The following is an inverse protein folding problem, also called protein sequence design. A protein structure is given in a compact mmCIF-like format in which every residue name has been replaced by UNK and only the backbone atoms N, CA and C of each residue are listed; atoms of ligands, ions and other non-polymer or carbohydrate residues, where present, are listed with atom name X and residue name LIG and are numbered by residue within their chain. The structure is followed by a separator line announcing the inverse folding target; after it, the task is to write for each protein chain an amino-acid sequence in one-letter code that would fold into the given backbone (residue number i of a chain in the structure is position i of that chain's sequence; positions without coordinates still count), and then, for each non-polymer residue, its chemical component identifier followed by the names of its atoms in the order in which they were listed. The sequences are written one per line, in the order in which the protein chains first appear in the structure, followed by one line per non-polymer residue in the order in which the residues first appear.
data_IF_255677282533
#
_entry.id   IF_255677282533
#
_cell.length_a   1.000
_cell.length_b   1.000
_cell.length_c   1.000
_cell.angle_alpha   90.00
_cell.angle_beta   90.00
_cell.angle_gamma   90.00
#
_symmetry.space_group_name_H-M   'P 1'
#
loop_
_entity.id
_entity.type
_entity.pdbx_description
1 polymer ?
#
# COMPACT_ATOMS: atom_id res chain seq x y z
N UNK A 1 -50.16 17.31 25.83
CA UNK A 1 -49.84 17.33 24.65
C UNK A 1 -48.39 17.80 24.86
N UNK A 2 -47.97 18.92 25.04
CA UNK A 2 -46.42 18.78 25.18
C UNK A 2 -45.58 17.93 25.70
N UNK A 3 -45.86 16.40 26.56
CA UNK A 3 -45.17 15.18 26.87
C UNK A 3 -45.03 14.48 24.88
N UNK A 4 -45.50 14.38 24.65
CA UNK A 4 -45.62 13.23 23.29
C UNK A 4 -44.65 14.08 22.20
N UNK A 5 -44.16 15.74 22.29
CA UNK A 5 -43.60 15.87 21.68
C UNK A 5 -41.97 15.89 21.83
N UNK A 6 -41.83 16.22 22.93
CA UNK A 6 -40.30 16.00 23.68
C UNK A 6 -40.09 14.07 23.79
N UNK A 7 -40.98 12.88 23.17
CA UNK A 7 -40.54 11.66 22.70
C UNK A 7 -40.12 11.67 21.16
N UNK A 8 -40.76 12.27 20.34
CA UNK A 8 -40.23 12.24 18.55
C UNK A 8 -39.41 12.88 18.87
N UNK A 9 -38.83 14.24 19.12
CA UNK A 9 -37.99 14.85 19.30
C UNK A 9 -36.38 13.82 19.60
N UNK A 10 -36.44 13.41 21.06
CA UNK A 10 -35.45 12.53 21.36
C UNK A 10 -34.84 11.36 20.73
N UNK A 11 -36.16 10.75 19.89
CA UNK A 11 -36.03 8.99 19.36
C UNK A 11 -35.52 9.56 17.40
N UNK A 12 -35.72 10.72 17.44
CA UNK A 12 -35.36 11.75 16.03
C UNK A 12 -33.58 12.07 15.87
N UNK A 13 -33.50 12.64 17.57
CA UNK A 13 -31.86 13.06 17.82
C UNK A 13 -30.93 11.27 18.24
N UNK A 14 -32.08 10.27 18.26
CA UNK A 14 -31.09 9.40 18.89
C UNK A 14 -31.04 8.30 17.23
N UNK A 15 -31.59 8.31 16.53
CA UNK A 15 -31.58 7.93 14.91
C UNK A 15 -30.82 8.66 14.45
N UNK A 16 -30.41 9.82 14.39
CA UNK A 16 -29.65 11.13 13.88
C UNK A 16 -28.04 10.40 13.93
N UNK A 17 -27.98 10.47 15.76
CA UNK A 17 -26.83 9.50 16.44
C UNK A 17 -26.41 8.79 16.11
N UNK A 18 -27.25 7.61 15.76
CA UNK A 18 -26.82 5.82 15.37
C UNK A 18 -26.52 5.66 14.11
N UNK A 19 -27.16 6.81 13.07
CA UNK A 19 -26.94 7.09 11.77
C UNK A 19 -25.68 7.25 11.65
N UNK A 20 -25.07 8.34 12.41
CA UNK A 20 -23.80 8.85 12.53
C UNK A 20 -23.16 8.28 12.64
N UNK A 21 -23.26 7.31 13.68
CA UNK A 21 -22.05 6.29 14.78
C UNK A 21 -21.95 5.39 13.45
N UNK A 22 -22.93 4.79 12.87
CA UNK A 22 -23.02 3.63 11.67
C UNK A 22 -21.98 4.03 10.74
N UNK A 23 -22.25 5.39 10.09
CA UNK A 23 -21.78 5.90 9.06
C UNK A 23 -20.40 5.84 8.99
N UNK A 24 -19.95 6.87 10.63
CA UNK A 24 -18.60 6.40 10.63
C UNK A 24 -17.72 5.10 11.34
N UNK A 25 -18.48 3.98 11.36
CA UNK A 25 -18.51 2.22 11.39
C UNK A 25 -18.33 1.80 10.34
N UNK A 26 -18.87 2.72 9.03
CA UNK A 26 -18.33 1.71 7.46
C UNK A 26 -17.20 2.66 6.97
N UNK A 27 -16.40 3.43 7.12
CA UNK A 27 -15.37 4.13 6.85
C UNK A 27 -14.02 3.79 7.34
N UNK A 28 -13.70 2.01 7.32
CA UNK A 28 -12.52 1.71 8.28
C UNK A 28 -12.00 0.91 6.65
N UNK A 29 -11.39 1.54 6.03
CA UNK A 29 -10.43 0.52 4.77
C UNK A 29 -9.46 0.17 5.45
N UNK A 30 -9.32 -1.22 4.60
CA UNK A 30 -8.16 -1.47 4.66
C UNK A 30 -6.97 -0.81 4.41
N UNK A 31 -6.09 -0.09 5.06
CA UNK A 31 -4.99 0.62 4.97
C UNK A 31 -3.80 -0.39 5.02
N UNK A 32 -3.02 -0.45 4.04
CA UNK A 32 -1.58 -0.89 3.34
C UNK A 32 -0.98 0.46 3.54
N UNK A 33 0.19 0.54 4.45
CA UNK A 33 1.25 1.35 4.69
C UNK A 33 0.65 2.41 4.84
N UNK A 34 -0.74 2.44 5.33
CA UNK A 34 -1.42 3.99 5.44
C UNK A 34 -1.81 4.92 4.15
N UNK A 35 -2.37 4.71 3.45
CA UNK A 35 -2.99 5.52 2.33
C UNK A 35 -3.07 6.96 2.88
N UNK A 36 -3.82 7.04 3.95
CA UNK A 36 -4.85 7.92 4.40
C UNK A 36 -4.73 8.12 5.81
N UNK A 37 -3.83 8.17 6.68
CA UNK A 37 -3.52 7.85 8.05
C UNK A 37 -3.89 9.23 9.35
N UNK A 38 -4.79 10.25 8.42
CA UNK A 38 -5.40 11.37 8.49
C UNK A 38 -4.09 12.22 8.50
N UNK A 39 -3.61 12.05 7.87
CA UNK A 39 -2.65 13.33 6.95
C UNK A 39 -2.66 13.33 5.11
N UNK A 40 -4.09 13.49 5.09
CA UNK A 40 -4.32 13.21 3.16
C UNK A 40 -2.97 14.08 2.58
N UNK A 41 -2.14 14.84 2.96
CA UNK A 41 -0.76 15.20 2.06
C UNK A 41 0.05 14.02 1.67
N UNK A 42 0.24 13.32 2.97
CA UNK A 42 1.75 12.64 2.46
C UNK A 42 1.39 11.11 3.34
N UNK A 43 1.01 10.53 2.76
CA UNK A 43 0.92 8.68 3.07
C UNK A 43 2.02 7.91 2.84
N UNK A 44 2.46 7.09 3.43
CA UNK A 44 3.84 6.16 3.57
C UNK A 44 4.08 5.47 2.15
N UNK A 45 3.03 5.37 1.21
CA UNK A 45 3.45 5.16 -0.33
C UNK A 45 4.27 5.88 -1.03
N UNK A 46 3.42 7.40 -0.64
CA UNK A 46 4.11 8.87 -0.86
C UNK A 46 5.84 8.50 -0.34
N UNK A 47 5.98 8.39 0.41
CA UNK A 47 7.75 8.86 0.79
C UNK A 47 8.30 7.59 0.16
N UNK A 48 7.94 6.12 -0.14
CA UNK A 48 8.85 5.03 -0.31
C UNK A 48 8.85 5.72 -2.12
N UNK A 49 7.68 5.77 -2.92
CA UNK A 49 7.91 5.79 -4.46
C UNK A 49 8.62 7.12 -4.36
N UNK A 50 8.50 8.58 -3.39
CA UNK A 50 9.25 9.46 -3.85
C UNK A 50 10.62 9.28 -3.90
N UNK A 51 10.89 8.64 -2.70
CA UNK A 51 12.50 8.42 -2.06
C UNK A 51 12.77 7.44 -3.41
N UNK A 52 12.02 6.35 -4.06
CA UNK A 52 12.79 5.62 -5.11
C UNK A 52 12.88 6.33 -6.25
N UNK A 53 12.17 7.34 -6.49
CA UNK A 53 12.04 8.45 -7.81
C UNK A 53 13.41 9.30 -7.81
N UNK A 54 13.62 10.15 -6.63
CA UNK A 54 14.65 10.70 -6.10
C UNK A 54 16.18 10.21 -6.45
N UNK A 55 16.51 8.30 -6.05
CA UNK A 55 17.13 7.82 -5.98
C UNK A 55 17.56 7.35 -7.77
N UNK A 56 16.80 7.77 -8.44
CA UNK A 56 16.76 7.24 -10.22
C UNK A 56 16.98 8.66 -10.75
N UNK A 57 16.68 9.81 -10.24
CA UNK A 57 16.82 11.12 -10.55
C UNK A 57 17.79 11.28 -12.17
N UNK A 58 19.08 10.66 -11.71
CA UNK A 58 19.91 10.82 -12.67
C UNK A 58 20.32 9.82 -13.32
N UNK A 59 19.75 8.89 -13.68
CA UNK A 59 19.69 7.51 -14.40
C UNK A 59 18.42 6.97 -15.08
N UNK A 60 17.58 7.34 -14.76
CA UNK A 60 16.36 7.22 -15.16
C UNK A 60 15.31 8.34 -15.22
N UNK A 61 15.70 9.61 -14.98
CA UNK A 61 14.70 10.72 -15.66
C UNK A 61 13.49 10.50 -16.18
N UNK A 62 13.44 10.41 -16.89
CA UNK A 62 11.64 9.92 -16.97
C UNK A 62 10.64 9.96 -16.03
N UNK A 63 10.77 9.01 -14.71
CA UNK A 63 10.35 8.62 -13.66
C UNK A 63 10.12 9.84 -12.68
N UNK A 64 11.12 10.92 -12.97
CA UNK A 64 10.75 12.26 -12.55
C UNK A 64 9.89 13.25 -13.34
N UNK A 65 10.14 13.30 -14.25
CA UNK A 65 9.09 13.41 -15.68
C UNK A 65 7.34 13.37 -15.26
N UNK A 66 7.27 11.56 -14.56
CA UNK A 66 5.70 11.05 -14.26
C UNK A 66 5.37 11.20 -12.68
N UNK A 67 6.90 11.56 -12.05
CA UNK A 67 6.46 11.70 -10.37
C UNK A 67 4.85 11.41 -9.59
N UNK A 68 4.33 12.62 -10.19
CA UNK A 68 2.66 12.59 -9.70
C UNK A 68 1.89 11.77 -10.62
N UNK A 69 1.68 11.07 -11.07
CA UNK A 69 1.40 10.01 -11.89
C UNK A 69 2.11 8.71 -11.43
N UNK A 70 3.05 8.25 -10.32
CA UNK A 70 3.57 7.12 -10.00
C UNK A 70 3.25 7.53 -8.72
N UNK A 71 2.72 8.45 -7.65
CA UNK A 71 2.73 8.66 -6.68
C UNK A 71 0.82 8.62 -6.47
N UNK A 72 0.14 9.08 -7.51
CA UNK A 72 -0.75 8.77 -7.14
C UNK A 72 -1.41 7.33 -7.38
N UNK A 73 -1.08 6.84 -8.14
CA UNK A 73 -0.59 5.42 -8.38
C UNK A 73 -0.74 4.48 -7.05
N UNK A 74 0.31 4.73 -6.08
CA UNK A 74 1.03 4.30 -5.59
C UNK A 74 0.06 4.72 -4.03
N UNK A 75 -0.61 5.92 -3.87
CA UNK A 75 -1.53 6.15 -3.26
C UNK A 75 -3.12 5.29 -3.34
N UNK A 76 -2.87 5.11 -4.50
CA UNK A 76 -4.35 4.39 -5.03
C UNK A 76 -4.82 3.55 -4.43
N UNK A 77 -5.68 3.08 -3.23
CA UNK A 77 -6.23 1.67 -3.00
C UNK A 77 -6.80 0.96 -4.46
N UNK A 78 -6.77 0.13 -4.32
CA UNK A 78 -7.30 -1.24 -5.51
C UNK A 78 -8.74 -1.01 -5.46
N UNK A 79 -9.61 -1.04 -4.50
CA UNK A 79 -11.11 -0.60 -4.48
C UNK A 79 -11.68 0.61 -5.02
N UNK A 80 -10.60 1.94 -4.90
CA UNK A 80 -10.87 2.97 -5.43
C UNK A 80 -11.06 3.48 -6.58
N UNK A 81 -9.90 2.32 -7.34
CA UNK A 81 -9.88 2.46 -9.13
C UNK A 81 -11.09 2.80 -9.79
N UNK A 82 -12.49 1.89 -9.34
CA UNK A 82 -13.67 2.16 -10.11
C UNK A 82 -14.03 2.99 -10.19
N UNK A 83 -13.88 4.23 -8.89
CA UNK A 83 -14.24 5.45 -8.31
C UNK A 83 -13.77 6.42 -9.41
N UNK A 84 -12.27 5.94 -9.78
CA UNK A 84 -11.51 6.80 -11.02
C UNK A 84 -11.57 6.82 -12.20
N UNK A 85 -12.53 6.09 -12.78
CA UNK A 85 -13.05 5.85 -14.17
C UNK A 85 -12.08 5.12 -14.59
N UNK A 86 -11.39 4.10 -14.02
CA UNK A 86 -9.53 3.82 -14.38
C UNK A 86 -10.56 2.50 -15.43
N UNK A 87 -10.05 2.19 -16.46
CA UNK A 87 -10.62 0.64 -17.27
C UNK A 87 -10.18 -0.47 -16.36
N UNK A 88 -10.86 -0.65 -15.41
CA UNK A 88 -10.51 -2.19 -14.61
C UNK A 88 -10.66 -3.12 -15.42
N UNK A 89 -9.96 -4.21 -15.55
CA UNK A 89 -10.32 -5.15 -16.35
C UNK A 89 -10.29 -6.31 -15.27
N UNK A 90 -10.13 -5.59 -13.97
CA UNK A 90 -10.16 -6.38 -12.52
C UNK A 90 -11.52 -6.01 -11.94
N UNK A 91 -12.72 -6.69 -12.13
CA UNK A 91 -13.60 -5.68 -11.44
C UNK A 91 -13.56 -6.12 -10.05
N UNK A 92 -13.21 -5.32 -9.04
CA UNK A 92 -12.76 -5.23 -7.64
C UNK A 92 -14.03 -4.87 -6.87
N UNK A 93 -14.52 -5.81 -6.01
CA UNK A 93 -14.94 -5.86 -4.75
C UNK A 93 -14.30 -5.79 -3.85
N UNK A 94 -14.49 -5.67 -2.94
CA UNK A 94 -13.61 -4.73 -1.52
C UNK A 94 -13.24 -6.09 -0.87
N UNK A 95 -13.82 -7.08 -1.08
CA UNK A 95 -13.12 -8.72 -0.44
C UNK A 95 -11.68 -9.30 -1.93
N UNK A 96 -12.19 -8.92 -3.41
CA UNK A 96 -11.08 -9.07 -4.13
C UNK A 96 -10.04 -8.15 -3.62
N UNK A 97 -10.19 -6.88 -3.65
CA UNK A 97 -9.24 -5.74 -3.03
C UNK A 97 -7.95 -6.46 -1.87
N UNK A 98 -9.29 -7.04 -1.03
CA UNK A 98 -8.26 -7.18 0.63
C UNK A 98 -7.66 -8.96 -0.02
N UNK A 99 -7.98 -9.43 -0.69
CA UNK A 99 -7.05 -10.95 -0.78
C UNK A 99 -6.15 -10.26 -1.72
N UNK A 100 -5.95 -9.37 -2.77
CA UNK A 100 -4.93 -8.49 -3.73
C UNK A 100 -3.85 -8.34 -2.52
N UNK A 101 -4.01 -7.16 -1.35
CA UNK A 101 -2.66 -6.62 -0.58
C UNK A 101 -1.92 -7.90 -0.08
N UNK A 102 -2.69 -9.42 0.06
CA UNK A 102 -2.40 -10.44 0.89
C UNK A 102 -1.19 -11.18 0.26
N UNK A 103 0.13 -11.50 0.42
CA UNK A 103 0.76 -12.43 -0.33
C UNK A 103 0.53 -13.23 -1.36
N UNK A 104 -0.47 -13.33 -1.61
CA UNK A 104 -1.05 -14.47 -2.22
C UNK A 104 -1.02 -14.99 -3.91
N UNK A 105 -1.10 -15.86 -4.32
CA UNK A 105 -0.62 -16.53 -5.54
C UNK A 105 -1.76 -15.36 -6.81
N UNK A 106 -2.89 -15.01 -6.03
CA UNK A 106 -3.65 -14.00 -6.58
C UNK A 106 -3.51 -12.38 -6.97
N UNK A 107 -2.96 -11.81 -5.77
CA UNK A 107 -2.08 -10.48 -5.79
C UNK A 107 -0.99 -11.24 -6.62
N UNK A 108 -0.02 -11.96 -6.83
CA UNK A 108 1.09 -11.97 -7.87
C UNK A 108 0.70 -12.01 -9.31
N UNK A 109 -0.59 -12.94 -9.74
CA UNK A 109 -1.24 -12.58 -11.09
C UNK A 109 -1.87 -11.29 -11.66
N UNK A 110 -2.49 -10.48 -10.47
CA UNK A 110 -2.86 -9.64 -10.48
C UNK A 110 -1.81 -8.33 -10.83
N UNK A 111 -0.48 -8.33 -10.20
CA UNK A 111 0.37 -7.81 -10.18
C UNK A 111 1.03 -7.12 -11.37
N UNK A 112 0.83 -9.26 -12.26
CA UNK A 112 1.73 -9.19 -13.72
C UNK A 112 0.76 -8.45 -14.40
N UNK A 113 -0.65 -8.51 -14.27
CA UNK A 113 -1.43 -8.04 -15.06
C UNK A 113 -1.49 -6.28 -14.98
N UNK A 114 -1.26 -5.44 -14.43
CA UNK A 114 -1.24 -4.13 -14.24
C UNK A 114 0.46 -3.76 -14.71
N UNK A 115 1.20 -4.61 -14.62
CA UNK A 115 2.48 -4.54 -14.72
C UNK A 115 2.21 -4.49 -17.18
N UNK A 116 1.69 -5.55 -17.12
CA UNK A 116 1.55 -6.19 -18.48
C UNK A 116 0.76 -4.23 -19.06
N UNK A 117 -0.74 -3.88 -18.63
CA UNK A 117 -1.66 -2.36 -19.10
C UNK A 117 -0.39 -1.70 -18.90
N UNK A 118 0.39 -1.48 -17.87
CA UNK A 118 1.47 -0.49 -17.68
C UNK A 118 2.75 0.27 -19.12
N UNK A 119 2.89 -1.19 -19.79
CA UNK A 119 3.85 -1.26 -20.62
C UNK A 119 3.37 -0.96 -21.82
N UNK A 120 2.03 -1.80 -22.07
CA UNK A 120 1.00 -1.45 -23.05
C UNK A 120 0.81 0.14 -23.20
N UNK A 121 0.51 1.08 -22.22
CA UNK A 121 -0.48 2.09 -22.54
C UNK A 121 1.27 2.90 -22.57
N UNK A 122 2.26 2.22 -21.88
CA UNK A 122 3.22 3.16 -22.69
C UNK A 122 3.94 2.70 -23.93
N UNK A 123 3.80 1.58 -24.52
CA UNK A 123 4.13 1.60 -25.67
C UNK A 123 3.21 1.94 -26.95
N UNK A 124 1.76 2.67 -26.27
CA UNK A 124 0.91 3.43 -27.24
C UNK A 124 0.79 5.15 -26.80
N UNK A 125 2.40 5.25 -26.38
CA UNK A 125 2.47 6.61 -26.70
C UNK A 125 1.75 7.39 -25.25
N UNK A 126 1.06 6.69 -24.50
CA UNK A 126 0.43 7.29 -23.31
C UNK A 126 0.71 7.04 -21.75
N UNK A 127 1.91 7.95 -22.14
CA UNK A 127 3.01 7.67 -20.68
C UNK A 127 2.33 7.78 -19.53
N UNK A 128 1.21 8.88 -19.19
CA UNK A 128 0.90 9.32 -18.05
C UNK A 128 0.49 8.24 -17.70
N UNK A 129 -0.99 7.55 -18.30
CA UNK A 129 -1.52 6.09 -17.83
C UNK A 129 -0.65 5.12 -17.39
N UNK A 130 0.53 4.55 -18.28
CA UNK A 130 2.07 4.00 -18.19
C UNK A 130 2.53 4.24 -16.47
N UNK A 131 2.70 5.49 -16.22
CA UNK A 131 3.13 5.79 -14.82
C UNK A 131 2.45 5.58 -13.61
N UNK A 132 0.91 5.81 -14.19
CA UNK A 132 -0.18 5.74 -12.88
C UNK A 132 -0.39 4.47 -12.61
N UNK A 133 0.08 3.50 -14.09
CA UNK A 133 -0.35 2.18 -13.55
C UNK A 133 0.67 1.57 -13.08
N UNK A 134 2.01 2.11 -13.21
CA UNK A 134 3.12 1.48 -12.57
C UNK A 134 3.23 1.88 -10.92
N UNK A 135 2.74 2.94 -11.03
CA UNK A 135 2.48 3.13 -9.50
C UNK A 135 1.48 2.41 -8.79
N UNK A 136 0.41 1.66 -9.60
CA UNK A 136 -0.45 0.54 -8.80
C UNK A 136 0.27 -0.44 -8.56
N UNK A 137 1.25 -1.11 -9.39
CA UNK A 137 2.34 -1.74 -9.45
C UNK A 137 3.35 -2.16 -8.16
N UNK A 138 3.49 -0.52 -8.35
CA UNK A 138 4.64 -0.21 -6.83
C UNK A 138 3.54 -0.85 -5.58
N UNK A 139 2.70 0.12 -5.49
CA UNK A 139 1.55 -0.16 -4.24
C UNK A 139 1.44 -1.28 -3.27
N UNK A 140 1.48 -2.29 -4.44
CA UNK A 140 1.52 -4.11 -4.06
C UNK A 140 2.70 -4.21 -3.98
N UNK A 141 4.00 -4.23 -4.41
CA UNK A 141 5.20 -4.33 -4.16
C UNK A 141 5.92 -4.00 -2.27
N UNK A 142 5.28 -2.38 -2.44
CA UNK A 142 5.25 -1.84 -1.43
C UNK A 142 4.17 -2.64 0.18
N UNK A 143 3.55 -3.10 -0.07
CA UNK A 143 2.27 -3.49 1.07
C UNK A 143 3.04 -4.89 1.26
N UNK A 144 3.90 -6.04 0.74
CA UNK A 144 4.77 -6.81 0.59
C UNK A 144 5.98 -6.19 1.56
N UNK A 145 5.95 -4.88 1.87
CA UNK A 145 6.79 -4.79 3.30
C UNK A 145 6.71 -4.81 4.46
N UNK A 146 5.53 -4.95 4.44
CA UNK A 146 4.01 -4.97 5.61
C UNK A 146 4.46 -6.32 6.31
N UNK A 147 4.77 -7.36 7.70
CA UNK A 147 4.76 -8.20 7.84
C UNK A 147 3.63 -9.39 8.08
N UNK A 148 2.53 -7.92 8.23
CA UNK A 148 0.93 -9.00 7.83
C UNK A 148 0.39 -9.35 6.65
N UNK A 149 1.07 -8.42 5.67
CA UNK A 149 0.73 -8.76 4.06
C UNK A 149 1.43 -9.99 4.00
N UNK A 150 2.95 -9.73 4.07
CA UNK A 150 3.80 -10.62 3.61
C UNK A 150 3.03 -11.92 4.22
N UNK A 151 2.68 -12.05 5.22
CA UNK A 151 2.68 -13.25 5.96
C UNK A 151 0.92 -13.54 6.10
N UNK A 152 0.15 -13.55 5.14
CA UNK A 152 -1.44 -13.34 4.78
C UNK A 152 -2.16 -13.32 5.96
N UNK A 153 -1.41 -12.61 6.94
CA UNK A 153 -2.25 -12.02 8.25
C UNK A 153 -3.81 -11.31 8.08
N UNK A 154 -4.64 -11.72 7.79
CA UNK A 154 -6.23 -10.77 7.68
C UNK A 154 -5.93 -9.81 9.01
N UNK A 155 -6.25 -8.39 8.44
CA UNK A 155 -6.26 -7.26 9.44
C UNK A 155 -7.70 -6.55 8.72
N UNK A 156 -8.02 -6.12 9.77
CA UNK A 156 -9.74 -4.93 9.11
C UNK A 156 -9.19 -3.78 9.83
N UNK A 157 -9.02 -2.80 9.20
CA UNK A 157 -9.07 -1.13 9.65
C UNK A 157 -10.31 -1.32 10.71
N UNK A 158 -11.28 -2.24 11.37
CA UNK A 158 -11.54 -2.21 12.85
C UNK A 158 -11.28 -1.79 14.08
N UNK A 159 -11.96 -1.85 15.01
CA UNK A 159 -10.74 -1.63 16.44
C UNK A 159 -10.01 -2.36 16.94
N UNK A 160 -10.92 -3.70 16.42
CA UNK A 160 -10.28 -4.75 17.33
C UNK A 160 -9.33 -5.66 16.28
N UNK A 161 -8.54 -5.40 15.31
CA UNK A 161 -7.96 -5.96 14.46
C UNK A 161 -6.76 -4.99 13.71
N UNK A 162 -6.71 -3.91 14.42
CA UNK A 162 -6.05 -2.78 13.38
C UNK A 162 -4.20 -3.25 13.88
N UNK A 163 -3.55 -3.05 12.56
CA UNK A 163 -1.91 -3.39 12.21
C UNK A 163 -1.63 -1.77 12.69
N UNK A 164 -0.86 -2.05 14.19
CA UNK A 164 -0.01 -1.03 14.78
C UNK A 164 0.75 -0.59 13.70
N UNK A 165 1.36 -1.12 13.21
CA UNK A 165 2.52 -1.62 12.26
C UNK A 165 2.75 -0.20 11.28
N UNK A 166 1.30 -0.49 10.45
CA UNK A 166 1.16 -0.06 8.98
C UNK A 166 0.94 1.63 9.57
N UNK A 167 0.04 1.70 11.18
CA UNK A 167 -0.31 3.00 11.66
C UNK A 167 0.85 3.93 12.14
N UNK A 168 1.81 3.18 12.62
CA UNK A 168 2.76 4.03 13.08
C UNK A 168 4.04 3.95 12.15
N UNK A 169 3.86 3.44 10.89
CA UNK A 169 4.99 3.75 9.75
C UNK A 169 5.43 5.25 9.68
N UNK A 170 4.42 6.04 9.52
CA UNK A 170 4.27 6.95 9.06
C UNK A 170 4.69 8.27 9.88
N UNK A 171 4.33 8.30 11.61
CA UNK A 171 4.69 8.77 12.51
C UNK A 171 6.18 7.92 13.03
N UNK A 172 6.74 7.31 12.89
CA UNK A 172 8.22 6.94 13.08
C UNK A 172 9.26 6.48 11.55
N UNK A 173 8.25 7.26 10.50
CA UNK A 173 9.18 7.45 9.24
C UNK A 173 10.89 7.67 9.55
N UNK A 174 11.69 6.59 9.63
CA UNK A 174 13.22 6.58 9.64
C UNK A 174 14.00 5.75 9.17
N UNK A 175 13.79 5.14 7.74
CA UNK A 175 14.56 4.20 7.23
C UNK A 175 15.76 3.54 7.19
N UNK A 176 16.39 2.83 7.51
CA UNK A 176 17.61 2.38 7.96
C UNK A 176 18.10 1.77 6.63
N UNK A 177 18.89 2.71 5.72
CA UNK A 177 19.22 2.53 4.53
C UNK A 177 20.58 1.76 4.41
N UNK A 178 21.12 1.30 5.40
CA UNK A 178 22.11 0.91 5.62
C UNK A 178 22.20 -0.87 6.01
N UNK A 179 21.33 -1.59 6.22
CA UNK A 179 20.58 -2.51 6.75
C UNK A 179 20.01 -3.14 5.53
N UNK A 180 20.62 -3.40 4.55
CA UNK A 180 20.13 -4.08 3.17
C UNK A 180 21.33 -4.80 3.17
N UNK A 181 20.48 -6.68 3.78
CA UNK A 181 21.16 -7.34 3.83
C UNK A 181 21.13 -8.67 2.40
N UNK A 182 20.28 -8.13 1.25
CA UNK A 182 20.09 -8.80 0.04
C UNK A 182 20.41 -8.14 -1.19
N UNK A 183 21.08 -8.18 -1.70
CA UNK A 183 21.43 -7.86 -3.21
C UNK A 183 20.07 -7.68 -4.16
N UNK A 184 20.37 -6.58 -4.65
CA UNK A 184 19.56 -6.39 -6.05
C UNK A 184 19.33 -7.55 -6.67
N UNK A 185 18.02 -8.31 -6.95
CA UNK A 185 17.62 -9.97 -7.89
C UNK A 185 18.07 -9.14 -9.40
N UNK A 186 17.92 -8.27 -9.97
CA UNK A 186 18.40 -7.29 -11.21
C UNK A 186 17.15 -8.37 -11.91
N UNK A 187 15.66 -8.44 -11.52
CA UNK A 187 14.61 -9.08 -12.11
C UNK A 187 14.73 -7.94 -13.71
N UNK A 188 14.27 -8.58 -15.03
CA UNK A 188 13.40 -8.23 -16.10
C UNK A 188 12.01 -7.40 -16.08
N UNK A 189 11.21 -8.42 -15.50
CA UNK A 189 9.84 -8.26 -15.08
C UNK A 189 9.91 -7.70 -13.63
N UNK A 190 9.73 -6.52 -13.92
CA UNK A 190 9.59 -5.56 -12.41
C UNK A 190 8.36 -6.07 -11.06
N UNK A 191 7.22 -6.94 -11.86
CA UNK A 191 6.47 -7.09 -11.29
C UNK A 191 7.10 -8.78 -9.87
N UNK A 192 7.54 -9.07 -10.57
CA UNK A 192 8.81 -10.11 -9.52
C UNK A 192 9.43 -9.73 -8.37
N UNK A 193 9.62 -8.60 -7.72
CA UNK A 193 9.76 -7.57 -7.23
C UNK A 193 9.05 -7.43 -5.83
N UNK A 194 7.60 -8.09 -6.41
CA UNK A 194 6.39 -8.95 -5.37
C UNK A 194 7.16 -9.52 -4.63
N UNK A 195 7.49 -11.09 -5.52
CA UNK A 195 7.58 -11.97 -4.64
C UNK A 195 8.96 -11.78 -3.72
N UNK A 196 9.91 -10.91 -4.13
CA UNK A 196 10.97 -10.58 -3.45
C UNK A 196 10.68 -9.89 -2.01
N UNK A 197 9.47 -9.17 -1.84
CA UNK A 197 9.59 -8.31 -0.88
C UNK A 197 8.93 -8.77 -0.21
N UNK A 198 7.62 -9.79 -0.70
CA UNK A 198 7.07 -10.72 0.61
C UNK A 198 8.06 -11.50 1.28
N UNK A 199 8.73 -12.01 0.43
CA UNK A 199 10.09 -13.52 0.87
C UNK A 199 10.95 -13.34 1.57
N UNK A 200 11.58 -11.67 1.42
CA UNK A 200 12.16 -10.90 2.95
C UNK A 200 11.41 -10.52 3.79
N UNK A 201 10.19 -9.95 3.49
CA UNK A 201 9.77 -9.45 4.96
C UNK A 201 9.17 -11.06 6.07
N UNK A 202 8.93 -11.76 4.92
CA UNK A 202 8.90 -13.36 6.28
C UNK A 202 10.30 -13.61 6.82
N UNK A 203 11.05 -13.32 5.99
CA UNK A 203 12.05 -13.70 6.94
C UNK A 203 12.87 -12.99 8.01
N UNK A 204 12.55 -11.53 7.87
CA UNK A 204 12.39 -10.33 8.97
C UNK A 204 11.79 -10.85 10.02
N UNK A 205 10.62 -11.08 9.66
CA UNK A 205 9.44 -11.35 10.35
C UNK A 205 8.60 -12.34 10.55
N UNK A 206 9.56 -13.45 10.65
CA UNK A 206 8.72 -15.15 10.70
C UNK A 206 8.24 -15.33 12.14
N UNK A 207 7.98 -14.39 13.37
CA UNK A 207 6.97 -14.70 14.40
C UNK A 207 5.48 -13.89 14.13
N UNK A 208 5.41 -13.28 12.78
CA UNK A 208 4.63 -12.32 12.52
C UNK A 208 3.12 -13.17 11.68
N UNK A 209 2.97 -14.03 12.29
CA UNK A 209 1.82 -15.17 11.67
C UNK A 209 0.55 -15.40 11.53
N UNK A 210 -0.06 -14.58 12.88
CA UNK A 210 -1.09 -14.23 13.44
C UNK A 210 -1.63 -12.80 13.62
N UNK A 211 -3.07 -13.01 13.72
CA UNK A 211 -3.68 -11.20 14.03
C UNK A 211 -3.34 -10.76 15.39
N UNK A 212 -3.60 -11.77 16.56
CA UNK A 212 -2.94 -11.22 18.38
C UNK A 212 -1.47 -10.75 17.92
N UNK A 213 -0.64 -11.01 16.84
CA UNK A 213 0.43 -10.14 17.08
C UNK A 213 0.87 -9.07 16.91
N UNK A 214 -0.20 -8.59 15.52
CA UNK A 214 -0.24 -7.52 15.38
C UNK A 214 -0.59 -6.01 15.88
N UNK A 215 -2.26 -6.52 16.78
CA UNK A 215 -2.87 -5.80 17.15
C UNK A 215 -3.00 -5.04 18.47
N UNK A 216 -2.43 -5.97 19.22
CA UNK A 216 -2.42 -5.53 20.53
C UNK A 216 -0.35 -5.56 21.38
N UNK A 217 -0.14 -6.19 20.28
CA UNK A 217 1.56 -6.45 20.97
C UNK A 217 2.58 -5.07 20.24
N UNK A 218 2.27 -4.23 19.06
CA UNK A 218 3.19 -3.27 18.63
C UNK A 218 3.01 -2.43 19.43
N UNK A 219 4.05 -1.75 20.53
CA UNK A 219 3.63 -0.54 20.80
C UNK A 219 4.78 0.70 20.49
N UNK A 220 5.74 -0.11 20.08
CA UNK A 220 6.87 0.58 19.48
C UNK A 220 7.79 0.80 20.64
N UNK A 221 7.34 0.66 21.90
CA UNK A 221 7.88 0.83 22.98
C UNK A 221 9.71 0.04 22.80
N UNK A 222 9.56 -1.10 22.33
CA UNK A 222 11.11 -2.07 22.01
C UNK A 222 11.71 -1.58 21.28
N UNK A 223 12.64 -1.68 21.11
CA UNK A 223 13.63 -1.60 20.24
C UNK A 223 13.92 -2.27 19.24
N UNK A 224 13.54 -3.63 19.11
CA UNK A 224 13.44 -4.99 18.64
C UNK A 224 12.08 -4.41 17.96
N UNK A 225 11.24 -3.56 17.91
CA UNK A 225 9.88 -3.51 16.93
C UNK A 225 10.32 -2.00 16.08
N UNK A 226 11.05 -0.90 17.22
CA UNK A 226 11.38 0.26 15.92
C UNK A 226 12.45 -0.05 15.31
N UNK A 227 13.54 -0.67 15.46
CA UNK A 227 14.47 -1.64 14.51
C UNK A 227 14.07 -2.37 13.43
N UNK A 228 12.70 -3.30 13.77
CA UNK A 228 12.53 -3.60 12.40
C UNK A 228 11.31 -2.89 11.66
N UNK A 229 10.54 -2.00 12.30
CA UNK A 229 10.06 -0.67 11.46
C UNK A 229 10.66 0.17 10.36
N UNK A 230 12.12 0.43 10.74
CA UNK A 230 13.28 1.31 10.33
C UNK A 230 13.97 0.35 9.20
N UNK A 231 14.06 -0.57 9.36
CA UNK A 231 14.61 -1.57 8.72
C UNK A 231 14.02 -2.64 7.32
N UNK A 232 12.54 -2.43 7.99
CA UNK A 232 11.35 -2.80 6.45
C UNK A 232 11.36 -1.51 5.88
N UNK A 233 11.05 -0.25 6.28
CA UNK A 233 11.17 1.05 5.99
C UNK A 233 12.20 1.51 4.63
N UNK A 234 13.54 1.23 4.92
CA UNK A 234 14.55 1.01 4.01
C UNK A 234 14.85 0.00 3.05
N UNK A 235 14.54 -1.20 3.30
CA UNK A 235 14.51 -2.48 2.50
C UNK A 235 13.29 -2.19 1.72
N UNK A 236 12.41 -1.80 1.75
CA UNK A 236 10.71 -1.56 0.89
C UNK A 236 10.92 -0.70 0.06
N UNK A 237 12.01 0.28 0.73
CA UNK A 237 12.25 1.67 -0.40
C UNK A 237 13.32 1.10 -1.45
N UNK A 238 14.29 0.38 -1.48
CA UNK A 238 15.31 -0.17 -2.35
C UNK A 238 14.64 -1.47 -3.15
N UNK A 239 13.58 -2.27 -2.70
CA UNK A 239 12.99 -2.84 -3.78
C UNK A 239 12.05 -2.10 -4.71
N UNK A 240 11.79 -1.15 -4.36
CA UNK A 240 11.09 -0.06 -5.16
C UNK A 240 11.43 -0.09 -6.15
N UNK A 241 12.38 0.58 -5.58
CA UNK A 241 13.91 1.39 -6.78
C UNK A 241 14.24 0.66 -7.81
N UNK A 242 14.75 -0.24 -7.02
CA UNK A 242 15.08 -1.62 -7.84
C UNK A 242 13.81 -1.78 -9.02
N UNK A 243 12.30 -2.23 -8.21
CA UNK A 243 11.45 -2.70 -9.58
C UNK A 243 11.46 -1.21 -10.44
N UNK A 244 11.11 0.08 -9.95
CA UNK A 244 10.94 1.25 -10.87
C UNK A 244 12.19 1.06 -11.84
N UNK A 245 13.21 1.13 -11.63
CA UNK A 245 14.39 1.02 -12.62
C UNK A 245 14.71 0.14 -13.66
N UNK A 246 14.13 -1.22 -12.56
CA UNK A 246 13.54 -2.65 -14.12
C UNK A 246 12.29 -2.17 -15.16
N UNK A 247 11.61 -1.30 -14.78
CA UNK A 247 10.09 -0.91 -15.21
C UNK A 247 10.78 0.13 -16.13
N UNK A 248 11.38 0.42 -15.99
CA UNK A 248 11.84 2.10 -17.34
C UNK A 248 12.65 1.45 -17.79
N UNK A 249 13.44 0.53 -17.64
CA UNK A 249 14.70 0.01 -18.47
C UNK A 249 13.89 -0.78 -19.14
N UNK A 250 12.78 -1.95 -19.33
CA UNK A 250 11.87 -2.19 -19.74
C UNK A 250 10.67 -1.47 -21.02
N UNK A 251 10.12 -0.22 -20.09
CA UNK A 251 9.84 1.29 -21.55
C UNK A 251 11.06 1.38 -22.61
N UNK A 252 12.19 1.36 -21.90
CA UNK A 252 13.17 2.20 -23.01
C UNK A 252 13.58 0.87 -24.09
N UNK A 253 12.87 -0.45 -23.63
CA UNK A 253 13.81 -1.77 -24.64
C UNK A 253 12.72 -1.93 -26.03
N UNK A 254 13.17 -1.89 -27.01
CA UNK A 254 12.44 -2.21 -27.99
C UNK A 254 11.41 -3.63 -28.38
#
# INVERSE_FOLDING_TARGET
MMKRLGQITMSLLMCFLLSGVLWLANCADVLAWDSDNGNPTHPTHSYITEWAIDQLKTTAPEADNYRQQLIEGANTELHELKLKNQPIKYGIDLEAARKQHQGTNEGCNDIEGWWKDSLNAYRQGNKKQAYFLLGIMLHMIEDMGVPAHANKVYHQGNLTEFDNFEFMALSNWKPNFNDINRNNPNYKEPWKYYDFSRDWTKADAPDYNSPNQFSKTWTFASQKERSLLSNRQGRTCNVVKWALNSAITAFNSP
#
